data_IF_143759310090
#
_entry.id   IF_143759310090
#
_cell.length_a   1.000
_cell.length_b   1.000
_cell.length_c   1.000
_cell.angle_alpha   90.00
_cell.angle_beta   90.00
_cell.angle_gamma   90.00
#
_symmetry.space_group_name_H-M   'P 1'
#
loop_
_entity.id
_entity.type
_entity.pdbx_description
1 polymer ?
#
# COMPACT_ATOMS: atom_id res chain seq x y z
N UNK A 1 23.05 22.29 -15.75
CA UNK A 1 22.11 22.01 -16.94
C UNK A 1 20.96 21.68 -16.10
N UNK A 2 19.76 22.21 -17.17
CA UNK A 2 18.64 21.40 -16.88
C UNK A 2 18.29 20.30 -17.16
N UNK A 3 17.63 19.60 -16.23
CA UNK A 3 17.24 18.18 -16.19
C UNK A 3 16.40 17.76 -16.13
N UNK A 4 15.70 17.35 -17.24
CA UNK A 4 14.17 17.50 -17.73
C UNK A 4 13.82 15.62 -17.19
N UNK A 5 12.27 15.46 -16.82
CA UNK A 5 11.70 14.41 -16.17
C UNK A 5 11.26 13.64 -17.53
N UNK A 6 11.84 12.17 -17.77
CA UNK A 6 11.51 12.14 -18.76
C UNK A 6 9.97 11.61 -18.66
N UNK A 7 8.95 11.37 -19.82
CA UNK A 7 7.77 10.91 -19.07
C UNK A 7 7.38 9.33 -18.96
N UNK A 8 6.09 9.15 -18.30
CA UNK A 8 6.04 7.74 -17.67
C UNK A 8 6.05 7.13 -18.85
N UNK A 9 6.75 5.52 -18.81
CA UNK A 9 6.14 4.42 -19.61
C UNK A 9 5.62 3.25 -18.51
N UNK A 10 4.08 3.42 -18.47
CA UNK A 10 3.80 2.23 -17.76
C UNK A 10 3.69 0.72 -18.85
N UNK A 11 3.73 0.11 -17.93
CA UNK A 11 3.17 -1.51 -18.61
C UNK A 11 1.85 -1.66 -18.90
N UNK A 12 1.70 -2.31 -20.20
CA UNK A 12 0.51 -2.36 -21.05
C UNK A 12 0.67 -3.80 -21.49
N UNK A 13 0.01 -4.63 -20.97
CA UNK A 13 -0.40 -6.06 -21.32
C UNK A 13 -1.41 -6.46 -21.63
N UNK A 14 -1.46 -6.87 -22.62
CA UNK A 14 -2.54 -8.01 -23.25
C UNK A 14 -3.02 -9.41 -22.30
N UNK A 15 -1.81 -9.67 -21.89
CA UNK A 15 -1.97 -10.74 -20.80
C UNK A 15 -2.37 -10.37 -19.12
N UNK A 16 -3.26 -11.20 -19.10
CA UNK A 16 -3.70 -10.88 -17.30
C UNK A 16 -3.62 -12.11 -17.14
N UNK A 17 -2.62 -12.60 -16.24
CA UNK A 17 -3.21 -14.04 -15.77
C UNK A 17 -3.81 -14.38 -14.70
N UNK A 18 -4.70 -15.17 -14.56
CA UNK A 18 -5.58 -15.30 -13.67
C UNK A 18 -4.82 -16.85 -12.95
N UNK A 19 -5.15 -16.90 -11.65
CA UNK A 19 -4.69 -18.50 -10.77
C UNK A 19 -6.15 -19.03 -10.37
N UNK A 20 -6.91 -17.97 -9.77
CA UNK A 20 -8.37 -18.68 -9.50
C UNK A 20 -9.30 -18.95 -10.78
N UNK A 21 -10.22 -19.51 -10.45
CA UNK A 21 -11.53 -19.11 -10.70
C UNK A 21 -12.55 -18.76 -10.83
N UNK A 22 -13.76 -17.98 -11.39
CA UNK A 22 -14.30 -17.49 -10.74
C UNK A 22 -15.30 -17.51 -9.64
N UNK A 23 -15.21 -19.14 -9.44
CA UNK A 23 -16.04 -19.92 -8.39
C UNK A 23 -15.02 -19.93 -6.85
N UNK A 24 -13.67 -20.18 -7.21
CA UNK A 24 -12.81 -19.65 -6.22
C UNK A 24 -12.44 -19.03 -5.55
N UNK A 25 -12.28 -18.01 -6.50
CA UNK A 25 -12.72 -16.66 -6.38
C UNK A 25 -13.88 -15.73 -5.27
N UNK A 26 -14.90 -16.71 -5.81
CA UNK A 26 -15.89 -16.03 -4.35
C UNK A 26 -16.03 -17.03 -3.30
N UNK A 27 -15.49 -18.17 -3.54
CA UNK A 27 -15.48 -18.79 -2.61
C UNK A 27 -13.98 -18.39 -1.73
N UNK A 28 -13.16 -17.73 -1.77
CA UNK A 28 -12.27 -17.03 -1.13
C UNK A 28 -12.86 -15.45 -0.41
N UNK A 29 -13.16 -15.08 -1.37
CA UNK A 29 -14.06 -13.96 -0.51
C UNK A 29 -15.34 -13.87 0.44
N UNK A 30 -15.75 -15.53 0.19
CA UNK A 30 -16.82 -15.38 0.97
C UNK A 30 -15.95 -16.06 2.34
N UNK A 31 -15.13 -16.87 2.48
CA UNK A 31 -13.83 -16.94 3.40
C UNK A 31 -14.10 -15.66 4.31
N UNK A 32 -13.24 -14.82 3.76
CA UNK A 32 -12.68 -13.14 4.28
C UNK A 32 -13.94 -12.42 5.02
N UNK A 33 -15.43 -12.73 4.34
CA UNK A 33 -16.53 -12.05 5.05
C UNK A 33 -16.95 -13.08 6.06
N UNK A 34 -16.68 -14.21 5.89
CA UNK A 34 -16.92 -15.28 7.39
C UNK A 34 -15.97 -15.01 8.61
N UNK A 35 -14.88 -14.65 7.92
CA UNK A 35 -13.87 -13.98 9.13
C UNK A 35 -13.73 -12.85 9.86
N UNK A 36 -14.43 -12.18 9.34
CA UNK A 36 -14.93 -10.64 9.44
C UNK A 36 -16.42 -10.82 10.60
N UNK A 37 -17.06 -11.73 10.13
CA UNK A 37 -18.36 -12.42 10.95
C UNK A 37 -18.44 -12.58 11.86
N UNK A 38 -17.70 -13.76 12.00
CA UNK A 38 -17.35 -14.68 13.38
C UNK A 38 -16.27 -14.19 13.62
N UNK A 39 -15.10 -14.13 13.88
CA UNK A 39 -13.85 -13.87 14.11
C UNK A 39 -13.86 -12.18 14.46
N UNK A 40 -13.78 -11.06 13.57
CA UNK A 40 -13.67 -9.91 13.77
C UNK A 40 -12.11 -9.55 13.61
N UNK A 41 -12.29 -8.01 14.32
CA UNK A 41 -10.83 -7.73 13.93
C UNK A 41 -10.57 -6.63 14.62
N UNK A 42 -9.67 -6.37 15.03
CA UNK A 42 -9.44 -5.18 16.40
C UNK A 42 -8.65 -4.32 15.73
N UNK A 43 -9.35 -3.01 16.32
CA UNK A 43 -9.46 -1.22 16.18
C UNK A 43 -9.35 -0.79 17.40
N UNK A 44 -7.96 -0.79 18.07
CA UNK A 44 -7.60 0.05 19.31
C UNK A 44 -7.73 1.44 18.86
N UNK A 45 -8.67 2.10 18.70
CA UNK A 45 -9.62 3.73 18.71
C UNK A 45 -11.14 3.71 18.41
N UNK A 46 -11.12 4.67 19.71
CA UNK A 46 -12.40 4.77 20.18
C UNK A 46 -13.35 5.74 19.09
N UNK A 47 -12.80 6.42 18.06
CA UNK A 47 -13.25 6.91 16.75
C UNK A 47 -14.03 5.92 15.74
N UNK A 48 -12.98 5.09 15.78
CA UNK A 48 -13.52 3.80 14.84
C UNK A 48 -14.29 2.95 15.08
N UNK A 49 -14.37 2.82 16.45
CA UNK A 49 -15.61 2.04 17.00
C UNK A 49 -16.54 2.49 17.33
N UNK A 50 -16.67 4.05 17.53
CA UNK A 50 -17.96 4.32 17.23
C UNK A 50 -18.64 4.38 16.03
N UNK A 51 -17.67 4.91 14.88
CA UNK A 51 -17.92 4.86 13.59
C UNK A 51 -18.91 3.77 13.03
N UNK A 52 -18.12 2.58 13.71
CA UNK A 52 -18.47 1.39 13.71
C UNK A 52 -19.84 0.95 13.91
N UNK A 53 -20.25 1.33 15.10
CA UNK A 53 -21.45 0.72 16.17
C UNK A 53 -22.42 1.75 15.42
N UNK A 54 -22.25 2.64 15.08
CA UNK A 54 -23.10 3.66 13.96
C UNK A 54 -24.22 3.45 13.47
N UNK A 55 -23.16 2.28 12.45
CA UNK A 55 -22.81 1.75 10.81
C UNK A 55 -24.07 0.61 11.27
N UNK A 56 -24.12 0.01 12.92
CA UNK A 56 -24.89 -1.28 13.32
C UNK A 56 -23.72 -2.35 12.74
N UNK A 57 -22.53 -2.53 12.79
CA UNK A 57 -21.14 -3.24 13.37
C UNK A 57 -21.68 -3.49 14.68
N UNK A 58 -20.82 -5.22 14.84
CA UNK A 58 -20.88 -5.83 16.10
C UNK A 58 -19.78 -5.30 17.15
N UNK A 59 -19.85 -4.02 17.88
CA UNK A 59 -18.58 -3.85 18.30
C UNK A 59 -18.50 -4.28 20.11
N UNK A 60 -17.08 -5.02 20.29
CA UNK A 60 -16.84 -5.58 21.83
C UNK A 60 -16.19 -4.34 21.96
N UNK A 61 -16.56 -3.08 22.79
CA UNK A 61 -15.82 -1.87 23.42
C UNK A 61 -14.26 -2.30 24.16
N UNK A 62 -14.79 -3.31 24.74
CA UNK A 62 -14.01 -3.81 26.03
C UNK A 62 -12.59 -4.55 25.38
N UNK A 63 -12.56 -5.24 24.37
CA UNK A 63 -11.52 -6.10 23.78
C UNK A 63 -11.30 -5.19 22.62
N UNK A 64 -12.09 -4.19 22.17
CA UNK A 64 -11.76 -3.34 20.88
C UNK A 64 -12.22 -4.23 20.03
N UNK A 65 -12.96 -5.33 19.74
CA UNK A 65 -13.21 -5.88 18.57
C UNK A 65 -14.48 -5.33 17.62
N UNK A 66 -14.28 -5.64 16.37
CA UNK A 66 -15.06 -5.38 15.61
C UNK A 66 -15.69 -6.24 14.59
N UNK A 67 -16.77 -6.75 14.71
CA UNK A 67 -17.38 -7.95 13.49
C UNK A 67 -17.80 -7.08 12.67
N UNK A 68 -17.89 -7.49 11.25
CA UNK A 68 -18.84 -6.92 10.19
C UNK A 68 -19.06 -8.20 9.76
N UNK A 69 -20.95 -7.77 9.37
CA UNK A 69 -21.40 -8.67 8.68
C UNK A 69 -21.46 -8.53 7.23
N UNK A 70 -22.14 -10.03 6.29
CA UNK A 70 -21.41 -9.71 4.85
C UNK A 70 -22.10 -8.89 4.28
N UNK A 71 -23.70 -8.23 4.65
CA UNK A 71 -24.48 -7.25 4.18
C UNK A 71 -24.01 -5.59 4.93
N UNK A 72 -23.27 -5.17 5.71
CA UNK A 72 -22.15 -4.29 5.93
C UNK A 72 -21.17 -4.38 5.16
N UNK A 73 -20.52 -5.02 4.64
CA UNK A 73 -18.86 -5.24 4.35
C UNK A 73 -19.50 -5.07 2.88
N UNK A 74 -20.29 -5.39 2.28
CA UNK A 74 -20.95 -4.62 0.54
C UNK A 74 -21.59 -4.11 0.50
N UNK A 75 -21.87 -3.69 1.46
CA UNK A 75 -22.81 -1.80 1.60
C UNK A 75 -21.66 -0.77 1.63
N UNK A 76 -20.80 -0.97 2.26
CA UNK A 76 -19.57 0.03 2.45
C UNK A 76 -19.06 -0.18 1.06
N UNK A 77 -18.46 -1.35 0.98
CA UNK A 77 -17.26 -1.25 -0.20
C UNK A 77 -18.15 -0.95 -1.71
N UNK A 78 -19.69 -1.18 -1.46
CA UNK A 78 -19.83 -0.65 -2.92
C UNK A 78 -19.85 0.86 -3.41
N UNK A 79 -19.38 1.78 -2.26
CA UNK A 79 -18.64 3.27 -2.27
C UNK A 79 -17.82 3.46 -2.77
N UNK A 80 -16.87 2.70 -2.46
CA UNK A 80 -15.35 2.42 -2.79
C UNK A 80 -15.38 2.36 -4.19
N UNK A 81 -14.75 3.59 -4.96
CA UNK A 81 -14.45 4.13 -6.41
C UNK A 81 -13.36 2.54 -6.78
N UNK A 82 -13.87 2.31 -8.29
CA UNK A 82 -13.08 1.21 -8.79
C UNK A 82 -11.95 2.22 -9.99
N UNK A 83 -11.71 3.37 -9.93
CA UNK A 83 -10.66 4.09 -10.47
C UNK A 83 -10.93 5.54 -10.14
N UNK A 84 -9.78 5.81 -9.61
CA UNK A 84 -9.27 7.14 -9.44
C UNK A 84 -7.93 7.40 -10.26
N UNK A 85 -7.52 8.79 -10.28
CA UNK A 85 -6.17 9.04 -10.66
C UNK A 85 -5.38 9.29 -9.24
N UNK A 86 -3.80 9.18 -9.21
CA UNK A 86 -3.16 9.74 -8.26
C UNK A 86 -2.39 10.72 -9.01
N UNK A 87 -2.13 12.54 -8.62
CA UNK A 87 -1.71 12.91 -9.20
C UNK A 87 -0.31 13.22 -8.81
N UNK A 88 0.51 13.88 -10.40
CA UNK A 88 1.97 14.12 -10.48
C UNK A 88 2.13 15.74 -10.46
N UNK A 89 3.21 15.85 -10.50
CA UNK A 89 3.23 17.37 -10.37
C UNK A 89 2.83 18.11 -11.42
N UNK A 90 2.38 17.15 -12.69
CA UNK A 90 1.85 17.86 -13.71
C UNK A 90 1.20 16.55 -14.25
N UNK A 91 0.06 17.39 -15.14
CA UNK A 91 -0.85 16.16 -15.72
C UNK A 91 -0.12 14.73 -16.35
N UNK A 92 0.50 15.19 -17.00
CA UNK A 92 1.48 14.38 -17.59
C UNK A 92 2.61 13.00 -16.64
N UNK A 93 2.53 13.22 -15.46
CA UNK A 93 3.06 12.44 -14.51
C UNK A 93 1.50 11.75 -13.75
N UNK A 94 0.42 11.95 -14.00
CA UNK A 94 -0.79 11.21 -13.56
C UNK A 94 -0.91 10.35 -13.90
N UNK A 95 -1.10 8.90 -13.00
CA UNK A 95 -1.43 7.88 -12.72
C UNK A 95 -2.76 7.53 -12.70
N UNK A 96 -3.30 6.85 -13.90
CA UNK A 96 -4.96 6.20 -13.91
C UNK A 96 -5.15 5.11 -13.83
N UNK A 97 -5.32 4.96 -12.21
CA UNK A 97 -6.00 3.45 -11.89
C UNK A 97 -6.92 2.88 -12.36
N UNK A 98 -7.01 2.67 -13.36
CA UNK A 98 -8.61 1.69 -13.89
C UNK A 98 -8.23 0.52 -14.77
N UNK A 99 -7.57 0.15 -14.16
CA UNK A 99 -6.61 -1.55 -14.26
C UNK A 99 -6.33 -1.84 -16.02
N UNK A 100 -6.26 -0.77 -16.46
CA UNK A 100 -5.44 -0.54 -18.42
C UNK A 100 -4.05 -0.75 -18.38
N UNK A 101 -3.15 -0.26 -17.04
CA UNK A 101 -2.19 0.25 -16.85
C UNK A 101 -1.66 -0.69 -15.87
N UNK A 102 -0.43 -1.05 -15.31
CA UNK A 102 0.62 -1.28 -14.49
C UNK A 102 1.75 0.12 -14.18
N UNK A 103 1.85 0.78 -12.98
CA UNK A 103 2.40 1.84 -12.94
C UNK A 103 3.51 0.72 -12.15
N UNK A 104 5.32 0.83 -12.42
CA UNK A 104 6.13 0.47 -11.41
C UNK A 104 6.47 1.34 -10.05
N UNK A 105 5.94 1.16 -8.76
CA UNK A 105 6.77 1.81 -7.33
C UNK A 105 8.30 1.33 -6.97
N UNK A 106 8.41 2.29 -6.23
CA UNK A 106 9.86 1.91 -5.20
C UNK A 106 8.97 1.43 -3.65
N UNK A 107 9.58 0.81 -2.98
CA UNK A 107 9.46 0.39 -1.59
C UNK A 107 9.36 1.24 -0.62
N UNK A 108 9.32 1.28 0.18
CA UNK A 108 8.91 1.87 1.50
C UNK A 108 10.40 1.74 2.82
N UNK A 109 10.84 2.83 3.21
CA UNK A 109 10.79 3.31 4.82
C UNK A 109 12.05 2.44 5.35
N UNK A 110 12.88 2.17 4.29
CA UNK A 110 14.00 1.32 4.96
C UNK A 110 14.69 2.31 6.05
N UNK A 111 15.82 2.00 7.06
CA UNK A 111 16.18 2.26 8.04
C UNK A 111 18.06 2.07 7.79
N UNK A 112 18.11 1.86 6.54
CA UNK A 112 19.58 1.85 6.69
C UNK A 112 19.66 2.05 5.15
N UNK A 113 21.15 2.72 4.68
CA UNK A 113 21.05 2.66 3.01
C UNK A 113 22.50 2.46 2.62
N UNK A 114 22.94 1.61 1.11
CA UNK A 114 24.20 1.43 1.26
C UNK A 114 24.50 2.90 0.53
N UNK A 115 25.52 3.23 0.83
CA UNK A 115 25.96 4.00 0.13
C UNK A 115 26.74 3.73 -1.31
N UNK A 116 26.31 4.73 -1.93
CA UNK A 116 26.66 4.35 -3.23
C UNK A 116 28.21 4.36 -3.68
N UNK A 117 28.88 5.56 -3.16
CA UNK A 117 30.45 5.63 -2.94
C UNK A 117 31.30 4.86 -2.42
N UNK A 118 30.96 4.81 -1.04
CA UNK A 118 31.73 3.83 0.23
C UNK A 118 31.54 2.41 0.43
N UNK A 119 30.29 2.00 -0.36
CA UNK A 119 29.52 0.75 -0.38
C UNK A 119 29.28 0.07 1.06
N UNK A 120 29.25 1.13 2.08
CA UNK A 120 28.81 0.87 3.61
C UNK A 120 27.30 1.15 3.49
N UNK A 121 26.98 0.21 4.53
CA UNK A 121 25.68 0.24 4.88
C UNK A 121 25.84 1.29 6.05
N UNK A 122 25.12 2.22 6.38
CA UNK A 122 24.69 3.26 7.04
C UNK A 122 23.15 3.48 7.44
N UNK A 123 23.16 4.30 8.31
CA UNK A 123 21.91 4.65 8.44
C UNK A 123 21.12 5.91 7.43
N UNK A 124 19.90 5.49 7.41
CA UNK A 124 19.82 6.74 6.05
C UNK A 124 19.06 8.51 6.91
N UNK A 125 19.54 9.44 6.40
CA UNK A 125 19.17 10.28 6.35
C UNK A 125 18.22 11.03 5.03
N UNK A 126 17.41 12.15 5.39
CA UNK A 126 16.48 13.31 4.37
C UNK A 126 17.48 13.02 3.07
N UNK A 127 18.52 13.14 2.98
CA UNK A 127 19.46 13.59 2.25
C UNK A 127 19.03 12.61 0.68
N UNK A 128 19.27 11.01 1.30
CA UNK A 128 18.79 9.59 0.51
C UNK A 128 17.85 9.59 0.09
N UNK A 129 16.92 9.86 0.60
CA UNK A 129 15.46 10.17 0.25
C UNK A 129 15.45 11.16 -1.01
N UNK A 130 15.80 12.00 -0.79
CA UNK A 130 15.99 13.35 -2.15
C UNK A 130 17.00 12.49 -3.39
N UNK A 131 17.49 11.70 -3.10
CA UNK A 131 18.86 11.51 -4.18
C UNK A 131 18.09 10.32 -4.45
N UNK A 132 17.33 9.57 -3.89
CA UNK A 132 16.37 8.59 -4.30
C UNK A 132 14.96 8.81 -5.35
N UNK A 133 14.19 10.10 -4.73
CA UNK A 133 13.90 10.75 -5.57
C UNK A 133 13.50 11.19 -6.68
N UNK A 134 15.11 11.75 -6.93
CA UNK A 134 15.73 12.17 -8.03
C UNK A 134 16.18 10.89 -9.06
N UNK A 135 16.79 10.14 -8.52
CA UNK A 135 16.88 8.26 -9.64
C UNK A 135 16.07 7.79 -10.00
N UNK A 136 14.23 8.20 -8.76
CA UNK A 136 12.72 7.98 -9.64
C UNK A 136 12.78 8.30 -10.58
N UNK A 137 12.66 9.92 -10.29
CA UNK A 137 12.41 10.82 -11.44
C UNK A 137 13.15 11.06 -12.87
N UNK A 138 14.16 10.57 -12.92
CA UNK A 138 15.06 10.00 -13.90
C UNK A 138 14.99 9.18 -15.02
N UNK A 139 14.04 8.28 -14.09
CA UNK A 139 13.67 7.00 -14.86
C UNK A 139 12.37 6.72 -15.34
N UNK A 140 12.32 6.81 -16.87
CA UNK A 140 10.30 6.75 -17.27
C UNK A 140 9.73 5.47 -17.17
N UNK A 141 10.35 4.28 -15.97
CA UNK A 141 9.33 3.16 -15.66
C UNK A 141 9.02 3.25 -14.77
N UNK A 142 9.75 4.07 -13.69
CA UNK A 142 9.61 4.26 -12.47
C UNK A 142 8.49 5.34 -12.24
N UNK A 143 7.03 4.63 -12.11
CA UNK A 143 6.28 5.64 -12.26
C UNK A 143 5.22 7.17 -11.42
N UNK A 144 6.15 6.06 -9.78
CA UNK A 144 5.54 6.32 -8.57
C UNK A 144 6.59 6.28 -7.57
N UNK A 145 6.83 7.19 -6.99
CA UNK A 145 7.89 7.59 -5.65
C UNK A 145 7.33 7.21 -4.20
N UNK A 146 7.87 5.83 -3.70
CA UNK A 146 7.63 5.54 -2.06
C UNK A 146 9.31 6.01 -1.70
N UNK A 147 9.11 6.75 -1.15
CA UNK A 147 10.49 6.76 -0.03
C UNK A 147 10.43 5.48 0.57
N UNK A 148 12.44 5.14 -0.31
CA UNK A 148 12.80 3.54 -0.05
C UNK A 148 13.11 3.73 1.17
N UNK A 149 13.55 4.88 2.11
CA UNK A 149 14.65 4.71 3.33
C UNK A 149 13.84 5.89 4.18
N UNK A 150 14.00 6.40 5.15
CA UNK A 150 13.69 7.30 6.50
C UNK A 150 14.44 8.35 6.53
N UNK A 151 13.91 9.22 6.28
CA UNK A 151 14.76 10.53 6.95
C UNK A 151 15.30 10.20 8.72
N UNK A 152 15.74 9.52 8.81
CA UNK A 152 16.29 9.41 10.59
C UNK A 152 16.85 10.26 11.27
N UNK A 153 17.45 10.97 10.71
CA UNK A 153 18.00 12.66 11.00
C UNK A 153 16.70 13.15 11.62
N UNK A 154 15.83 13.36 11.55
CA UNK A 154 14.74 13.63 11.93
C UNK A 154 14.10 13.45 12.98
N UNK A 155 13.91 12.14 13.63
CA UNK A 155 13.64 11.65 14.46
C UNK A 155 12.39 11.14 14.03
N UNK A 156 11.18 11.59 15.43
CA UNK A 156 9.63 11.74 15.53
C UNK A 156 8.75 12.49 14.37
N UNK A 157 9.88 13.21 13.42
CA UNK A 157 9.25 14.24 12.31
C UNK A 157 9.87 13.59 10.99
N UNK A 158 10.30 12.62 11.13
CA UNK A 158 11.14 11.92 9.88
C UNK A 158 9.93 11.57 8.53
N UNK A 159 8.80 11.21 8.99
CA UNK A 159 7.83 11.20 8.22
C UNK A 159 7.24 12.76 6.81
N UNK A 160 7.17 13.74 7.65
CA UNK A 160 7.23 15.01 7.05
C UNK A 160 8.25 15.35 6.49
N UNK A 161 9.26 14.74 6.72
CA UNK A 161 10.86 15.04 5.76
C UNK A 161 10.53 14.13 5.26
N UNK A 162 10.31 13.05 4.78
CA UNK A 162 10.25 11.86 3.71
C UNK A 162 9.23 12.53 2.49
N UNK A 163 8.02 13.32 3.07
CA UNK A 163 7.05 14.25 2.22
C UNK A 163 7.85 14.90 1.47
N UNK A 164 8.62 16.28 2.44
CA UNK A 164 9.03 17.22 1.65
C UNK A 164 10.09 16.34 0.78
N UNK A 165 10.86 15.73 1.47
CA UNK A 165 12.13 15.59 0.45
C UNK A 165 11.68 14.82 -0.48
N UNK A 166 10.84 13.63 -0.85
CA UNK A 166 9.88 13.80 -2.16
C UNK A 166 9.25 14.71 -3.29
N UNK A 167 8.38 15.32 -2.39
CA UNK A 167 7.81 16.79 -3.14
C UNK A 167 8.63 17.06 -3.42
N UNK A 168 9.54 18.08 -3.65
CA UNK A 168 10.79 18.83 -3.89
C UNK A 168 11.85 18.37 -4.65
N UNK A 169 11.71 17.04 -5.08
CA UNK A 169 13.12 15.97 -5.87
C UNK A 169 12.55 15.32 -6.91
N UNK A 170 10.86 14.94 -7.16
CA UNK A 170 10.13 14.50 -8.23
C UNK A 170 9.07 15.26 -8.81
N UNK A 171 9.01 15.33 -9.89
CA UNK A 171 7.64 16.05 -10.91
C UNK A 171 6.43 14.49 -10.54
N UNK A 172 6.42 13.20 -10.27
CA UNK A 172 6.39 12.06 -10.24
C UNK A 172 5.29 12.07 -8.87
N UNK A 173 3.88 11.21 -9.05
CA UNK A 173 3.54 11.31 -7.31
C UNK A 173 3.87 10.45 -6.46
N UNK A 174 4.03 10.53 -5.41
CA UNK A 174 4.73 10.39 -4.22
C UNK A 174 3.72 10.15 -2.94
N UNK A 175 3.96 9.06 -2.63
CA UNK A 175 3.98 8.50 -0.95
C UNK A 175 4.07 9.10 -0.18
N UNK A 176 3.27 10.08 0.29
CA UNK A 176 3.62 10.92 1.36
C UNK A 176 3.42 10.36 2.88
N UNK A 177 1.92 9.68 2.53
CA UNK A 177 1.50 9.73 4.29
C UNK A 177 1.78 7.77 4.86
N UNK A 178 2.86 7.84 4.99
CA UNK A 178 3.70 6.44 5.58
C UNK A 178 4.09 6.57 7.22
N UNK A 179 3.89 5.80 7.82
CA UNK A 179 3.87 5.94 9.62
C UNK A 179 3.88 6.99 9.98
N UNK A 180 3.14 7.72 9.88
CA UNK A 180 2.46 9.04 10.38
C UNK A 180 1.66 9.24 11.75
N UNK A 181 2.37 9.55 12.64
CA UNK A 181 1.41 9.88 13.72
C UNK A 181 0.43 10.36 13.69
N UNK A 182 -0.86 10.89 13.93
CA UNK A 182 -2.22 11.65 13.52
C UNK A 182 -1.70 13.18 13.87
N UNK A 183 -1.45 13.63 14.95
CA UNK A 183 -1.09 14.72 15.25
C UNK A 183 -0.13 15.54 13.88
N UNK A 184 0.35 14.63 13.42
CA UNK A 184 1.62 15.35 12.28
C UNK A 184 0.46 14.87 10.67
N UNK A 185 -0.48 14.19 10.58
CA UNK A 185 -1.12 13.81 9.29
C UNK A 185 -1.35 15.15 8.61
N UNK A 186 -1.93 15.67 9.38
CA UNK A 186 -2.84 17.24 9.16
C UNK A 186 -1.87 17.69 8.61
N UNK A 187 -0.37 17.81 8.91
CA UNK A 187 0.84 18.60 7.90
C UNK A 187 0.88 17.76 7.01
N UNK A 188 0.73 16.51 6.45
CA UNK A 188 1.14 15.92 5.11
C UNK A 188 -0.31 16.60 4.71
N UNK A 189 -0.85 17.00 4.84
CA UNK A 189 -2.49 17.18 3.89
C UNK A 189 -2.21 19.09 3.70
N UNK A 190 -1.53 19.67 4.52
CA UNK A 190 -1.36 20.60 4.29
C UNK A 190 0.10 21.33 2.80
N UNK A 191 0.79 20.21 3.14
CA UNK A 191 1.77 19.71 2.43
C UNK A 191 1.11 19.42 0.72
N UNK A 192 0.68 18.29 1.26
CA UNK A 192 -0.07 18.24 -0.40
C UNK A 192 -1.55 19.60 -0.96
N UNK A 193 -2.09 19.99 -0.05
CA UNK A 193 -2.49 21.10 -0.37
C UNK A 193 -2.19 22.57 -0.92
N UNK A 194 -0.73 22.57 -0.28
CA UNK A 194 0.13 23.71 -1.21
C UNK A 194 0.65 22.94 -2.72
N UNK A 195 0.97 21.44 -3.09
CA UNK A 195 0.68 21.25 -3.80
C UNK A 195 0.18 21.28 -4.93
N UNK A 196 -0.93 20.54 -4.41
CA UNK A 196 -1.99 20.76 -5.35
C UNK A 196 -2.55 22.36 -5.78
N UNK A 197 -2.77 23.51 -4.78
CA UNK A 197 -2.88 25.08 -4.88
C UNK A 197 -4.33 24.95 -4.83
N UNK A 198 -5.31 24.04 -4.75
CA UNK A 198 -6.89 24.10 -3.96
C UNK A 198 -7.46 22.67 -3.59
N UNK A 199 -8.37 23.00 -2.76
CA UNK A 199 -9.32 21.56 -1.95
C UNK A 199 -9.47 21.11 -3.26
N UNK A 200 -10.35 21.43 -4.08
CA UNK A 200 -10.53 20.82 -5.43
C UNK A 200 -9.47 20.08 -6.21
N UNK A 201 -8.56 20.33 -6.72
CA UNK A 201 -6.95 20.05 -7.31
C UNK A 201 -6.54 18.99 -6.24
N UNK A 202 -6.74 19.09 -5.19
CA UNK A 202 -6.32 17.97 -4.05
C UNK A 202 -7.08 16.60 -4.13
N UNK A 203 -8.45 16.40 -4.45
CA UNK A 203 -9.58 15.36 -4.10
C UNK A 203 -9.58 15.26 -5.55
N UNK A 204 -9.36 15.95 -6.55
CA UNK A 204 -9.54 15.23 -8.06
C UNK A 204 -8.28 14.51 -8.24
N UNK A 205 -7.23 15.60 -8.57
CA UNK A 205 -6.21 14.95 -8.77
C UNK A 205 -4.91 15.05 -7.79
N UNK A 206 -4.78 14.35 -6.74
CA UNK A 206 -4.29 13.84 -5.10
C UNK A 206 -2.81 13.89 -5.30
N UNK A 207 -1.90 14.84 -5.41
CA UNK A 207 -0.53 14.73 -5.24
C UNK A 207 0.09 14.07 -4.36
N UNK A 208 -0.18 13.13 -3.65
CA UNK A 208 0.09 11.97 -2.38
C UNK A 208 -0.76 11.31 -2.37
N UNK A 209 -0.32 10.03 -1.83
CA UNK A 209 -1.57 9.40 -1.23
C UNK A 209 -0.82 8.62 0.02
N UNK A 210 -1.36 7.96 0.92
CA UNK A 210 -1.03 7.05 2.12
C UNK A 210 -0.97 5.13 2.02
N UNK A 211 -0.22 5.03 2.66
CA UNK A 211 -0.13 3.22 3.15
C UNK A 211 -0.13 3.16 4.31
N UNK A 212 -1.38 2.68 4.85
CA UNK A 212 -1.32 2.32 6.28
C UNK A 212 -1.35 0.56 6.44
N UNK A 213 -0.12 0.43 6.67
CA UNK A 213 0.05 -1.35 6.75
C UNK A 213 -1.09 -1.74 8.44
N UNK A 214 -1.24 -3.02 7.91
CA UNK A 214 -2.14 -3.47 9.40
C UNK A 214 -1.34 -4.21 9.83
N UNK A 215 -1.88 -4.90 11.00
CA UNK A 215 -1.00 -5.46 12.37
C UNK A 215 -1.80 -7.01 12.34
N UNK A 216 -1.16 -7.72 11.69
CA UNK A 216 -1.46 -9.40 11.43
C UNK A 216 -1.27 -9.94 13.07
N UNK A 217 -2.23 -11.12 12.75
CA UNK A 217 -3.29 -11.38 12.89
C UNK A 217 -4.46 -10.48 12.86
N UNK A 218 -5.23 -10.40 12.27
CA UNK A 218 -6.49 -9.24 12.17
C UNK A 218 -6.71 -8.24 13.19
N UNK A 219 -5.48 -7.26 13.16
CA UNK A 219 -5.50 -6.23 13.98
C UNK A 219 -4.93 -4.81 13.00
N UNK A 220 -5.23 -3.53 13.87
CA UNK A 220 -4.76 -2.43 13.39
C UNK A 220 -4.09 -1.48 14.50
N UNK A 221 -3.24 -0.72 14.01
CA UNK A 221 -2.40 -0.16 14.68
C UNK A 221 -3.18 1.48 14.84
N UNK A 222 -3.84 1.91 16.00
CA UNK A 222 -4.24 3.04 16.45
C UNK A 222 -4.19 4.34 15.77
N UNK A 223 -2.57 4.74 15.65
CA UNK A 223 -2.10 5.89 14.89
C UNK A 223 -2.51 5.73 13.27
N UNK A 224 -2.40 4.77 12.56
CA UNK A 224 -2.56 4.58 11.36
C UNK A 224 -4.04 4.70 11.00
N UNK A 225 -5.01 4.07 12.05
CA UNK A 225 -6.51 4.30 11.51
C UNK A 225 -6.86 5.45 11.86
N UNK A 226 -6.03 5.86 12.68
CA UNK A 226 -6.18 7.66 13.20
C UNK A 226 -6.13 8.45 11.88
N UNK A 227 -4.93 8.25 11.72
CA UNK A 227 -4.11 9.13 10.38
C UNK A 227 -4.90 8.96 8.88
N UNK A 228 -5.93 7.84 8.94
CA UNK A 228 -6.35 7.16 7.70
C UNK A 228 -7.54 7.65 7.56
N UNK A 229 -8.22 7.99 8.78
CA UNK A 229 -9.30 9.17 9.16
C UNK A 229 -9.52 10.42 8.41
N UNK A 230 -8.00 11.35 9.55
CA UNK A 230 -7.23 11.99 8.67
C UNK A 230 -7.16 12.97 6.77
N UNK A 231 -6.79 11.53 6.42
CA UNK A 231 -6.66 11.83 5.12
C UNK A 231 -7.30 11.76 4.07
N UNK A 232 -8.66 10.71 4.74
CA UNK A 232 -9.98 10.02 4.13
C UNK A 232 -10.61 11.56 3.84
N UNK A 233 -10.88 11.95 4.98
CA UNK A 233 -11.86 13.45 5.43
C UNK A 233 -10.97 14.16 4.50
N UNK A 234 -9.75 14.21 4.04
CA UNK A 234 -8.92 15.25 3.30
C UNK A 234 -8.64 14.80 1.41
N UNK A 235 -9.46 13.84 1.06
CA UNK A 235 -9.49 13.10 -0.28
C UNK A 235 -7.98 12.77 -0.43
N UNK A 236 -7.20 12.53 0.53
CA UNK A 236 -6.32 12.03 -0.11
C UNK A 236 -6.27 10.22 0.00
N UNK A 237 -5.77 9.56 -1.21
CA UNK A 237 -5.80 8.08 -0.97
C UNK A 237 -5.33 7.36 -0.35
N UNK A 238 -6.07 6.38 0.10
CA UNK A 238 -5.24 5.21 1.16
C UNK A 238 -5.43 4.11 0.66
N UNK A 239 -4.31 3.28 0.58
CA UNK A 239 -3.78 2.05 0.74
C UNK A 239 -3.60 1.41 1.68
N UNK A 240 -4.60 0.42 1.83
CA UNK A 240 -4.08 -0.48 3.02
C UNK A 240 -3.49 -2.52 2.63
N UNK A 241 -2.41 -2.17 3.72
CA UNK A 241 -1.41 -3.38 3.25
C UNK A 241 -1.44 -4.09 4.24
N UNK A 242 -1.79 -5.52 4.21
CA UNK A 242 -1.55 -6.63 5.12
C UNK A 242 -0.38 -7.27 4.78
N UNK A 243 0.64 -7.56 5.67
CA UNK A 243 1.93 -8.38 5.50
C UNK A 243 1.76 -9.72 6.31
N UNK A 244 0.53 -10.79 5.83
CA UNK A 244 0.51 -12.01 6.96
C UNK A 244 1.49 -12.97 6.48
N UNK A 245 2.74 -13.33 7.80
CA UNK A 245 3.56 -14.05 7.59
C UNK A 245 3.60 -15.38 8.07
N UNK A 246 3.00 -16.13 7.30
CA UNK A 246 2.79 -17.73 7.44
C UNK A 246 3.85 -18.33 8.55
N UNK A 247 3.53 -19.05 9.08
CA UNK A 247 4.26 -20.28 10.58
C UNK A 247 4.42 -18.80 11.77
N UNK A 248 4.51 -17.57 11.41
CA UNK A 248 4.28 -16.47 12.88
C UNK A 248 2.95 -15.92 12.79
N UNK A 249 3.04 -14.32 12.10
CA UNK A 249 1.31 -13.76 12.18
C UNK A 249 0.28 -14.78 11.51
N UNK A 250 0.76 -15.85 10.56
CA UNK A 250 -0.72 -16.36 9.85
C UNK A 250 -0.32 -17.34 9.87
N UNK A 251 -1.71 -18.15 9.27
CA UNK A 251 -1.63 -19.57 9.07
C UNK A 251 -0.51 -20.35 8.20
N UNK A 252 0.00 -21.76 8.22
CA UNK A 252 1.22 -21.75 7.69
C UNK A 252 0.80 -22.55 5.83
N UNK A 253 -0.50 -21.84 5.55
CA UNK A 253 -0.93 -22.24 4.04
C UNK A 253 -1.59 -21.19 3.44
N UNK A 254 -0.78 -20.90 2.11
CA UNK A 254 -0.91 -19.59 1.59
C UNK A 254 -1.95 -18.94 1.53
N UNK A 255 -2.84 -19.72 0.97
CA UNK A 255 -4.77 -19.49 0.71
C UNK A 255 -5.14 -18.86 2.34
N UNK A 256 -4.78 -19.45 3.26
CA UNK A 256 -5.39 -18.85 4.77
C UNK A 256 -5.00 -17.74 5.03
N UNK A 257 -3.59 -17.79 4.71
CA UNK A 257 -2.48 -16.48 5.17
C UNK A 257 -3.26 -15.43 4.16
N UNK A 258 -3.64 -15.40 2.97
CA UNK A 258 -4.26 -14.66 1.92
C UNK A 258 -5.64 -14.34 2.71
N UNK A 259 -6.51 -14.77 2.56
CA UNK A 259 -8.12 -14.55 3.52
C UNK A 259 -8.02 -13.69 4.33
N UNK A 260 -6.89 -14.13 5.15
CA UNK A 260 -6.79 -13.29 6.98
C UNK A 260 -6.38 -12.03 6.36
N UNK A 261 -5.23 -12.05 5.49
CA UNK A 261 -4.65 -10.47 5.11
C UNK A 261 -5.60 -9.72 4.62
N UNK A 262 -6.66 -10.67 3.24
CA UNK A 262 -7.86 -9.97 2.87
C UNK A 262 -8.42 -9.11 3.80
N UNK A 263 -9.36 -10.15 5.12
CA UNK A 263 -9.90 -9.51 5.96
C UNK A 263 -9.41 -8.55 7.02
N UNK A 264 -7.99 -8.37 7.23
CA UNK A 264 -7.58 -6.96 7.71
C UNK A 264 -7.26 -5.63 6.94
N UNK A 265 -7.29 -6.00 5.10
CA UNK A 265 -7.72 -4.95 4.64
C UNK A 265 -8.56 -4.31 4.44
N UNK A 266 -9.80 -5.22 3.93
CA UNK A 266 -11.40 -5.08 3.93
C UNK A 266 -11.57 -4.44 5.26
N UNK A 267 -11.50 -4.81 6.31
CA UNK A 267 -11.89 -4.23 7.46
C UNK A 267 -11.84 -2.98 7.49
N UNK A 268 -10.46 -2.50 7.35
CA UNK A 268 -10.29 -1.06 7.01
C UNK A 268 -10.51 0.08 6.11
N UNK A 269 -10.93 -0.56 4.80
CA UNK A 269 -11.41 -0.14 3.67
C UNK A 269 -13.07 0.65 3.86
N UNK A 270 -13.55 -0.83 4.50
CA UNK A 270 -15.28 -0.82 5.32
C UNK A 270 -14.98 0.41 6.28
N UNK A 271 -13.89 0.53 7.02
CA UNK A 271 -14.63 2.32 8.26
C UNK A 271 -14.14 3.18 7.61
N UNK A 272 -13.49 3.52 6.16
CA UNK A 272 -12.93 4.77 5.88
C UNK A 272 -14.08 4.58 5.06
N UNK A 273 -14.83 3.57 4.07
CA UNK A 273 -16.10 3.97 3.29
C UNK A 273 -17.14 4.20 4.08
N UNK A 274 -17.15 3.88 5.21
CA UNK A 274 -18.59 3.82 6.37
C UNK A 274 -18.14 5.54 6.71
N UNK A 275 -16.91 5.85 7.06
CA UNK A 275 -16.43 7.71 7.54
C UNK A 275 -16.49 8.24 6.52
N UNK A 276 -16.36 8.01 5.36
CA UNK A 276 -16.12 9.19 4.19
C UNK A 276 -17.07 8.24 2.52
N UNK A 277 -17.88 7.80 2.19
CA UNK A 277 -18.31 7.01 1.34
C UNK A 277 -17.84 7.72 0.22
N UNK A 278 -17.25 7.29 -0.79
CA UNK A 278 -16.60 7.45 -2.05
C UNK A 278 -15.03 8.16 -1.84
N UNK A 279 -14.45 7.87 -0.18
CA UNK A 279 -13.07 8.42 -0.40
C UNK A 279 -11.97 6.65 -1.21
N UNK A 280 -11.23 7.47 -1.71
CA UNK A 280 -10.28 6.39 -2.70
C UNK A 280 -9.71 5.85 -2.01
N UNK A 281 -9.62 4.54 -1.93
CA UNK A 281 -9.38 3.47 -1.15
C UNK A 281 -8.47 2.39 -2.13
N UNK A 282 -7.47 1.41 -1.98
CA UNK A 282 -6.92 0.43 -2.67
C UNK A 282 -6.73 -0.62 -1.95
N UNK A 283 -6.21 -1.79 -2.73
CA UNK A 283 -5.79 -3.05 -1.34
C UNK A 283 -4.45 -3.49 -2.04
N UNK A 284 -4.02 -4.11 -0.70
CA UNK A 284 -2.53 -4.66 -1.06
C UNK A 284 -2.59 -5.75 -0.15
N UNK A 285 -2.39 -7.06 -0.40
CA UNK A 285 -1.66 -7.85 0.23
C UNK A 285 -0.54 -8.26 -0.32
N UNK A 286 0.72 -8.54 0.80
CA UNK A 286 1.88 -9.38 0.43
C UNK A 286 2.33 -10.56 1.73
N UNK A 287 1.86 -11.65 1.17
CA UNK A 287 2.21 -12.50 2.21
C UNK A 287 3.88 -13.28 2.00
N UNK A 288 4.14 -13.53 3.15
CA UNK A 288 5.47 -13.91 3.36
C UNK A 288 5.44 -15.58 4.11
N UNK A 289 6.85 -16.02 4.53
CA UNK A 289 6.80 -16.78 5.34
C UNK A 289 7.56 -16.89 6.31
N UNK A 290 7.91 -17.36 7.56
CA UNK A 290 8.83 -17.08 8.33
C UNK A 290 9.90 -18.81 7.98
N UNK A 291 11.10 -18.12 7.74
CA UNK A 291 12.20 -19.81 8.04
C UNK A 291 11.73 -20.19 9.40
N UNK A 292 11.54 -21.40 9.53
CA UNK A 292 11.45 -22.33 10.23
C UNK A 292 12.57 -22.80 11.62
N UNK A 293 13.67 -22.78 10.63
CA UNK A 293 15.32 -23.35 11.19
C UNK A 293 15.22 -22.01 12.31
N UNK A 294 15.63 -20.60 11.44
CA UNK A 294 16.42 -19.42 11.78
C UNK A 294 15.45 -18.22 12.43
N UNK A 295 13.38 -18.39 12.47
CA UNK A 295 13.11 -17.36 12.81
C UNK A 295 12.92 -15.96 11.72
N UNK A 296 13.63 -16.12 10.73
CA UNK A 296 14.03 -14.61 9.95
C UNK A 296 13.16 -14.82 8.71
N UNK A 297 12.67 -13.85 8.70
CA UNK A 297 11.35 -13.21 7.57
C UNK A 297 12.05 -13.89 6.01
N UNK A 298 11.54 -14.44 5.14
CA UNK A 298 11.54 -15.03 3.74
C UNK A 298 10.28 -13.76 2.96
N UNK A 299 10.81 -13.71 2.31
CA UNK A 299 9.60 -12.72 1.60
C UNK A 299 9.27 -12.69 0.31
N UNK A 300 10.59 -13.91 -0.38
CA UNK A 300 10.31 -14.63 -1.56
C UNK A 300 8.64 -15.43 -1.03
N UNK A 301 7.92 -15.32 -2.08
CA UNK A 301 6.70 -16.57 -1.83
C UNK A 301 6.23 -16.74 -3.13
N UNK A 302 5.88 -18.19 -3.65
CA UNK A 302 5.54 -18.56 -5.34
C UNK A 302 4.84 -17.56 -5.83
N UNK A 303 5.14 -17.05 -6.80
CA UNK A 303 4.25 -16.14 -7.54
C UNK A 303 2.83 -15.98 -7.75
N UNK A 304 1.99 -17.21 -7.37
CA UNK A 304 0.75 -17.27 -7.43
C UNK A 304 -0.34 -16.56 -6.40
N UNK A 305 0.66 -16.15 -5.67
CA UNK A 305 0.37 -15.52 -3.82
C UNK A 305 -0.39 -13.63 -4.63
N UNK A 306 1.20 -13.76 -5.48
CA UNK A 306 1.03 -12.17 -5.58
C UNK A 306 -0.43 -11.89 -6.91
N UNK A 307 -0.46 -12.81 -7.72
CA UNK A 307 -1.69 -12.88 -8.78
C UNK A 307 -2.74 -12.73 -8.14
N UNK A 308 -3.14 -14.00 -6.68
CA UNK A 308 -4.31 -13.99 -6.07
C UNK A 308 -4.77 -13.06 -5.10
N UNK A 309 -3.89 -12.07 -4.92
CA UNK A 309 -3.82 -10.83 -4.00
C UNK A 309 -4.79 -9.65 -5.17
N UNK A 310 -4.05 -9.75 -6.46
CA UNK A 310 -4.60 -8.86 -7.08
C UNK A 310 -6.10 -9.24 -7.55
N UNK A 311 -6.43 -10.48 -7.88
CA UNK A 311 -7.74 -11.00 -8.14
C UNK A 311 -8.76 -11.08 -7.34
N UNK A 312 -8.16 -10.99 -6.15
CA UNK A 312 -9.03 -10.16 -4.81
C UNK A 312 -9.36 -8.91 -4.95
N UNK A 313 -8.56 -8.03 -4.92
CA UNK A 313 -8.76 -6.84 -4.74
C UNK A 313 -9.70 -5.93 -6.20
N UNK A 314 -9.48 -6.69 -7.13
CA UNK A 314 -10.56 -6.61 -7.94
C UNK A 314 -11.65 -7.02 -8.13
N UNK A 315 -11.71 -8.08 -7.33
CA UNK A 315 -13.14 -8.56 -6.89
C UNK A 315 -13.82 -8.01 -5.81
N UNK A 316 -13.31 -7.21 -5.24
CA UNK A 316 -13.49 -6.55 -4.22
C UNK A 316 -14.11 -4.69 -5.06
N UNK A 317 -14.00 -4.95 -6.22
CA UNK A 317 -14.08 -3.31 -7.00
C UNK A 317 -13.15 -2.03 -6.63
N UNK A 318 -11.93 -2.73 -6.26
CA UNK A 318 -10.63 -1.69 -5.99
C UNK A 318 -9.63 -1.83 -6.91
N UNK A 319 -9.05 -0.75 -7.15
CA UNK A 319 -7.63 -1.18 -7.44
C UNK A 319 -6.44 -2.10 -6.43
N UNK A 320 -5.48 -2.53 -6.64
CA UNK A 320 -4.62 -3.01 -6.32
C UNK A 320 -2.84 -2.30 -6.17
N UNK A 321 -2.85 -2.35 -5.11
CA UNK A 321 -0.81 -2.41 -5.09
C UNK A 321 -0.44 -3.81 -4.57
N UNK A 322 0.17 -4.51 -5.61
CA UNK A 322 0.53 -6.20 -5.51
C UNK A 322 0.36 -6.09 -7.18
N UNK A 323 0.70 -7.64 -7.40
CA UNK A 323 0.49 -8.31 -8.16
C UNK A 323 2.42 -9.22 -8.83
N UNK A 324 3.18 -8.01 -8.84
CA UNK A 324 4.65 -8.10 -8.80
C UNK A 324 5.25 -7.45 -7.95
N UNK A 325 6.36 -7.99 -7.71
CA UNK A 325 7.51 -7.48 -6.69
C UNK A 325 8.72 -7.39 -7.44
N UNK A 326 9.93 -6.83 -7.21
CA UNK A 326 11.18 -6.16 -7.23
C UNK A 326 12.08 -5.96 -6.59
N UNK A 327 11.94 -6.89 -5.41
CA UNK A 327 12.64 -6.92 -4.29
C UNK A 327 12.66 -8.27 -3.96
N UNK A 328 13.99 -8.61 -3.12
CA UNK A 328 13.80 -9.85 -2.85
C UNK A 328 15.21 -10.31 -1.46
N UNK A 329 14.89 -11.32 -0.92
CA UNK A 329 15.86 -12.04 0.29
C UNK A 329 17.28 -11.87 -0.18
N UNK A 330 17.57 -11.47 -1.37
CA UNK A 330 19.26 -11.77 -1.46
C UNK A 330 20.05 -10.72 -0.27
N UNK A 331 21.05 -11.15 0.53
CA UNK A 331 21.60 -10.30 1.91
C UNK A 331 22.32 -9.02 1.04
N UNK A 332 23.31 -9.45 -0.28
CA UNK A 332 24.22 -8.80 -1.16
C UNK A 332 23.63 -8.70 -2.67
N UNK A 333 24.00 -7.85 -3.48
CA UNK A 333 24.19 -8.22 -3.87
C UNK A 333 25.21 -8.65 -5.32
N UNK A 334 24.08 -9.81 -5.88
CA UNK A 334 24.61 -11.09 -6.76
C UNK A 334 23.97 -11.66 -7.48
N UNK A 335 24.16 -12.71 -7.85
CA UNK A 335 23.05 -13.56 -9.00
C UNK A 335 21.74 -13.84 -8.04
N UNK A 336 22.01 -13.77 -6.82
CA UNK A 336 20.20 -14.45 -6.09
C UNK A 336 19.42 -12.79 -6.06
N UNK A 337 20.12 -11.76 -6.12
CA UNK A 337 19.44 -10.26 -6.40
C UNK A 337 19.07 -10.51 -7.62
N UNK A 338 20.13 -10.48 -9.15
CA UNK A 338 19.62 -10.73 -10.21
C UNK A 338 18.39 -11.47 -10.22
N UNK A 339 18.57 -12.96 -10.14
CA UNK A 339 17.57 -13.89 -10.76
C UNK A 339 15.85 -13.55 -9.96
N UNK A 340 16.33 -13.07 -8.47
CA UNK A 340 14.83 -12.93 -7.59
C UNK A 340 14.06 -11.36 -8.29
N UNK A 341 14.68 -10.56 -8.63
CA UNK A 341 14.19 -9.02 -9.22
C UNK A 341 14.01 -9.29 -10.54
N UNK A 342 14.76 -9.94 -11.38
CA UNK A 342 14.47 -10.22 -12.69
C UNK A 342 13.55 -11.07 -13.26
N UNK A 343 13.02 -12.24 -12.00
CA UNK A 343 11.62 -12.83 -12.36
C UNK A 343 10.42 -11.95 -11.87
N UNK A 344 10.86 -11.29 -11.03
CA UNK A 344 10.17 -10.52 -10.17
C UNK A 344 9.50 -9.10 -11.03
N UNK A 345 10.46 -8.76 -12.22
CA UNK A 345 10.45 -7.89 -13.11
C UNK A 345 9.21 -8.13 -14.18
N UNK A 346 9.27 -9.84 -15.05
CA UNK A 346 8.78 -10.46 -15.84
C UNK A 346 7.29 -10.41 -14.96
N UNK A 347 7.17 -10.67 -13.86
CA UNK A 347 5.86 -10.82 -13.76
C UNK A 347 4.55 -9.61 -13.25
N UNK A 348 5.55 -8.26 -13.89
CA UNK A 348 4.65 -7.44 -13.72
C UNK A 348 3.87 -6.99 -14.95
N UNK A 349 4.34 -7.57 -15.86
CA UNK A 349 3.71 -7.39 -17.11
C UNK A 349 2.65 -8.82 -17.02
N UNK A 350 2.60 -9.95 -16.47
CA UNK A 350 1.86 -10.91 -16.36
C UNK A 350 0.89 -10.63 -15.32
N UNK A 351 1.02 -9.95 -14.34
CA UNK A 351 0.14 -10.58 -13.24
C UNK A 351 -1.18 -9.11 -13.52
N UNK A 352 -1.24 -8.01 -13.73
CA UNK A 352 -1.74 -6.76 -14.27
C UNK A 352 -2.02 -6.06 -13.03
N UNK A 353 -1.42 -5.79 -11.82
CA UNK A 353 -1.92 -5.12 -11.15
C UNK A 353 -1.83 -3.50 -11.67
N UNK A 354 -2.45 -3.09 -10.30
CA UNK A 354 -2.89 -1.40 -11.04
C UNK A 354 -1.51 -0.90 -10.79
N UNK A 355 -0.64 -1.03 -9.53
CA UNK A 355 0.21 -0.47 -8.91
C UNK A 355 1.42 -1.73 -8.59
N UNK A 356 2.68 -1.71 -9.30
CA UNK A 356 3.50 -3.23 -8.63
C UNK A 356 4.57 -2.54 -8.63
N UNK A 357 5.63 -3.41 -8.04
CA UNK A 357 6.71 -3.50 -7.83
C UNK A 357 7.00 -2.66 -6.68
N UNK A 358 7.58 -3.41 -5.68
CA UNK A 358 8.73 -2.85 -4.19
C UNK A 358 9.84 -2.56 -4.42
N UNK A 359 10.29 -1.95 -4.91
CA UNK A 359 12.20 -1.40 -5.87
C UNK A 359 13.08 -0.99 -4.32
N UNK A 360 13.65 -1.06 -3.71
CA UNK A 360 14.53 -0.81 -2.78
C UNK A 360 16.29 -0.93 -3.09
#
# INVERSE_FOLDING_TARGET
MSTETPDIVPFVSPIKSGVLTAAELAKVQEKTMQLLDKVGVHFPSPRALEIFAEHGARVDREKEIVRLSPELVQRAMSTAPRSFILGGREERFDLILDGSRSYLCTDGTGVHVVDPETRQKRPSCKDDVALMARVCDALPLVSFFWPMVSSKDFGRTAPLHNCHASLINTLKHVRGGTTVHPRLATYIVEMASVVAGSAETRIRRPPICANICTISPLSHDKHGIESALIYAEAGIPISFMAMPTMGSTAPATPLAALIMGDAEVISAMVLIQLAFPGAPVFHAVFTSLMDPRTGGYISDVPAPSYIMAKELAHAWGVPCLGGARVSGDAPELGWQSGFEVGLGAGMIALAGGDICGVMG
#
